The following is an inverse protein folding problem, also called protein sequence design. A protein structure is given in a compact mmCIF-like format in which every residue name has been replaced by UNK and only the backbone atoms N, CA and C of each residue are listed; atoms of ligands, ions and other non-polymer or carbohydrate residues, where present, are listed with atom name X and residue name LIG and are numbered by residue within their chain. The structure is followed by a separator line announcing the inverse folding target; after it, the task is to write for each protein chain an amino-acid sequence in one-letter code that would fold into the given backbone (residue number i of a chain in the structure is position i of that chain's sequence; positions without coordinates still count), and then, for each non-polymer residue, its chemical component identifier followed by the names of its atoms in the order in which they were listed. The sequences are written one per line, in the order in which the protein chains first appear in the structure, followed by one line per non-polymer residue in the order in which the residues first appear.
data_IF_617610169068
#
_entry.id   IF_617610169068
#
_cell.length_a   1.000
_cell.length_b   1.000
_cell.length_c   1.000
_cell.angle_alpha   90.00
_cell.angle_beta   90.00
_cell.angle_gamma   90.00
#
_symmetry.space_group_name_H-M   'P 1'
#
loop_
_entity.id
_entity.type
_entity.pdbx_description
1 polymer ?
#
# COMPACT_ATOMS: atom_id res chain seq x y z
N UNK A 1 -18.67 -33.13 -2.77
CA UNK A 1 -18.27 -32.30 -3.52
C UNK A 1 -16.62 -32.04 -2.68
N UNK A 2 -15.81 -31.47 -3.10
CA UNK A 2 -14.69 -31.17 -2.57
C UNK A 2 -14.77 -29.75 -2.10
N UNK A 3 -14.60 -28.99 -0.97
CA UNK A 3 -14.61 -27.44 -0.30
C UNK A 3 -13.64 -27.01 -1.66
N UNK A 4 -14.16 -25.92 -2.56
CA UNK A 4 -13.38 -25.36 -3.26
C UNK A 4 -12.74 -23.64 -1.95
N UNK A 5 -11.64 -23.67 -1.75
CA UNK A 5 -11.19 -22.73 -1.19
C UNK A 5 -11.08 -21.34 -2.01
N UNK A 6 -12.29 -20.65 -1.79
CA UNK A 6 -12.44 -19.18 -2.31
C UNK A 6 -11.55 -18.06 -1.97
N UNK A 7 -10.65 -18.14 -0.83
CA UNK A 7 -9.94 -17.46 -0.18
C UNK A 7 -8.79 -16.60 -1.14
N UNK A 8 -8.33 -17.41 -2.30
CA UNK A 8 -7.75 -16.97 -3.40
C UNK A 8 -8.25 -16.68 -4.48
N UNK A 9 -7.34 -15.90 -5.04
CA UNK A 9 -7.87 -15.69 -6.07
C UNK A 9 -7.57 -16.71 -7.46
N UNK A 10 -8.47 -17.00 -8.63
CA UNK A 10 -7.93 -18.03 -9.54
C UNK A 10 -7.19 -17.77 -10.27
N UNK A 11 -6.11 -18.21 -10.90
CA UNK A 11 -4.95 -18.23 -11.31
C UNK A 11 -4.81 -17.92 -12.56
N UNK A 12 -4.47 -16.32 -13.16
CA UNK A 12 -4.77 -16.25 -14.35
C UNK A 12 -5.37 -16.84 -15.69
N UNK A 13 -4.35 -17.76 -15.72
CA UNK A 13 -4.73 -18.64 -16.80
C UNK A 13 -5.82 -19.73 -17.20
N UNK A 14 -6.01 -20.11 -15.84
CA UNK A 14 -7.74 -21.05 -15.29
C UNK A 14 -8.24 -19.70 -15.98
N UNK A 15 -8.97 -18.48 -15.49
CA UNK A 15 -9.44 -17.73 -16.11
C UNK A 15 -9.73 -17.38 -17.79
N UNK A 16 -8.35 -17.39 -18.03
CA UNK A 16 -8.54 -17.24 -19.28
C UNK A 16 -8.79 -18.22 -20.41
N UNK A 17 -8.63 -19.28 -20.01
CA UNK A 17 -9.00 -20.83 -20.24
C UNK A 17 -10.71 -20.57 -19.93
N UNK A 18 -11.19 -20.08 -19.26
CA UNK A 18 -12.48 -20.36 -18.85
C UNK A 18 -13.44 -19.34 -19.57
N UNK A 19 -12.81 -17.98 -20.08
CA UNK A 19 -13.15 -17.18 -20.57
C UNK A 19 -13.05 -17.84 -22.52
N UNK A 20 -12.01 -18.54 -22.40
CA UNK A 20 -11.67 -18.98 -24.01
C UNK A 20 -12.76 -19.99 -24.44
N UNK A 21 -13.73 -20.90 -23.33
CA UNK A 21 -14.30 -21.87 -23.55
C UNK A 21 -15.85 -21.01 -23.23
N UNK A 22 -15.92 -19.85 -22.92
CA UNK A 22 -17.10 -19.34 -23.06
C UNK A 22 -17.55 -18.82 -24.05
N UNK A 23 -16.58 -18.08 -24.94
CA UNK A 23 -16.53 -18.00 -26.24
C UNK A 23 -16.78 -18.94 -27.40
N UNK A 24 -15.97 -19.94 -26.92
CA UNK A 24 -16.43 -21.31 -27.48
C UNK A 24 -17.66 -21.98 -27.51
N UNK A 25 -18.47 -21.59 -26.56
CA UNK A 25 -19.79 -22.09 -26.69
C UNK A 25 -21.00 -20.92 -27.23
N UNK A 26 -20.49 -19.74 -27.48
CA UNK A 26 -20.92 -19.49 -28.67
C UNK A 26 -21.21 -19.55 -30.15
N UNK A 27 -20.15 -20.59 -30.50
CA UNK A 27 -20.21 -21.06 -31.79
C UNK A 27 -21.14 -22.13 -31.75
N UNK A 28 -21.71 -22.93 -30.54
CA UNK A 28 -22.50 -24.07 -30.28
C UNK A 28 -24.17 -23.52 -30.76
N UNK A 29 -24.36 -23.23 -31.85
CA UNK A 29 -26.00 -22.71 -31.70
C UNK A 29 -26.89 -23.66 -31.03
N UNK A 30 -26.49 -24.83 -31.23
CA UNK A 30 -27.76 -25.89 -31.02
C UNK A 30 -27.40 -26.20 -29.14
N UNK A 31 -26.53 -25.66 -28.33
CA UNK A 31 -26.23 -25.62 -26.76
C UNK A 31 -27.65 -25.20 -26.00
N UNK A 32 -28.28 -26.65 -25.19
CA UNK A 32 -29.24 -26.64 -24.76
C UNK A 32 -29.14 -26.89 -23.32
N UNK A 33 -30.07 -26.83 -22.11
CA UNK A 33 -28.98 -27.63 -21.32
C UNK A 33 -30.60 -27.29 -19.94
N UNK A 34 -30.71 -28.55 -19.48
CA UNK A 34 -32.34 -28.23 -18.37
C UNK A 34 -31.31 -27.83 -17.22
N UNK A 35 -30.27 -27.43 -16.95
CA UNK A 35 -29.27 -27.00 -15.64
C UNK A 35 -29.33 -25.87 -15.67
N UNK A 36 -30.16 -24.72 -14.69
CA UNK A 36 -30.08 -23.72 -14.58
C UNK A 36 -28.46 -22.78 -14.58
N UNK A 37 -27.97 -23.36 -13.71
CA UNK A 37 -26.62 -23.16 -13.46
C UNK A 37 -25.51 -23.15 -14.64
N UNK A 38 -25.66 -23.92 -15.76
CA UNK A 38 -25.26 -24.12 -16.82
C UNK A 38 -25.75 -23.44 -17.95
N UNK A 39 -27.01 -22.29 -17.79
CA UNK A 39 -27.55 -21.77 -19.19
C UNK A 39 -26.67 -20.90 -18.99
N UNK A 40 -26.56 -20.61 -20.92
CA UNK A 40 -25.99 -19.24 -21.55
C UNK A 40 -26.58 -18.37 -20.59
N UNK A 41 -27.73 -17.71 -20.25
CA UNK A 41 -28.12 -16.50 -19.46
C UNK A 41 -26.84 -16.51 -18.58
N UNK A 42 -27.04 -17.55 -17.39
CA UNK A 42 -26.49 -17.42 -16.21
C UNK A 42 -24.57 -17.58 -16.11
N UNK A 43 -24.40 -17.87 -17.15
CA UNK A 43 -22.99 -18.10 -17.80
C UNK A 43 -22.44 -17.13 -18.29
N UNK A 44 -23.61 -15.88 -19.53
CA UNK A 44 -23.29 -14.69 -19.14
C UNK A 44 -23.52 -13.84 -17.81
N UNK A 45 -24.43 -13.82 -17.33
CA UNK A 45 -24.72 -12.64 -16.29
C UNK A 45 -23.44 -12.74 -15.08
N UNK A 46 -22.80 -14.48 -14.87
CA UNK A 46 -21.85 -14.69 -14.48
C UNK A 46 -20.36 -13.76 -14.73
N UNK A 47 -20.18 -14.10 -16.39
CA UNK A 47 -19.36 -13.13 -16.84
C UNK A 47 -19.11 -11.73 -16.49
N UNK A 48 -20.45 -11.39 -17.02
CA UNK A 48 -20.01 -9.72 -16.08
C UNK A 48 -20.09 -9.31 -15.16
N UNK A 49 -21.00 -10.03 -14.23
CA UNK A 49 -20.33 -9.92 -12.59
C UNK A 49 -19.35 -9.74 -12.38
N UNK A 50 -18.43 -10.58 -12.82
CA UNK A 50 -16.66 -10.83 -12.87
C UNK A 50 -16.02 -9.63 -13.25
N UNK A 51 -16.43 -9.51 -14.31
CA UNK A 51 -15.62 -8.10 -15.16
C UNK A 51 -16.28 -6.44 -14.10
N UNK A 52 -17.41 -6.29 -13.95
CA UNK A 52 -17.81 -5.12 -13.16
C UNK A 52 -16.94 -5.22 -11.79
N UNK A 53 -16.95 -6.71 -11.22
CA UNK A 53 -15.95 -6.43 -9.65
C UNK A 53 -14.99 -6.23 -10.17
N UNK A 54 -14.07 -6.89 -10.52
CA UNK A 54 -12.64 -6.84 -11.29
C UNK A 54 -12.37 -5.68 -11.57
N UNK A 55 -13.46 -4.57 -12.27
CA UNK A 55 -12.98 -3.24 -12.74
C UNK A 55 -12.81 -2.26 -11.24
N UNK A 56 -13.89 -2.41 -10.44
CA UNK A 56 -14.41 -2.03 -8.95
C UNK A 56 -13.02 -1.96 -7.97
N UNK A 57 -12.47 -3.30 -8.27
CA UNK A 57 -11.52 -3.76 -7.39
C UNK A 57 -10.20 -2.85 -7.76
N UNK A 58 -9.60 -2.77 -9.21
CA UNK A 58 -8.76 -1.91 -9.74
C UNK A 58 -9.15 -0.60 -9.85
N UNK A 59 -10.16 0.32 -9.81
CA UNK A 59 -10.56 1.71 -9.20
C UNK A 59 -10.25 2.06 -8.05
N UNK A 60 -10.67 1.47 -7.01
CA UNK A 60 -10.66 1.71 -5.41
C UNK A 60 -8.79 1.37 -5.01
N UNK A 61 -8.44 0.09 -5.86
CA UNK A 61 -7.07 0.21 -5.46
C UNK A 61 -6.19 0.98 -6.10
N UNK A 62 -6.91 1.90 -7.22
CA UNK A 62 -6.00 2.85 -7.58
C UNK A 62 -6.23 4.26 -6.88
N UNK A 63 -8.03 4.12 -6.23
CA UNK A 63 -7.78 5.39 -5.07
C UNK A 63 -6.89 5.30 -4.13
N UNK A 64 -7.02 4.10 -3.47
CA UNK A 64 -6.23 4.11 -1.97
C UNK A 64 -4.60 4.20 -2.61
N UNK A 65 -4.05 4.10 -3.83
CA UNK A 65 -2.80 4.39 -3.73
C UNK A 65 -2.58 6.28 -3.58
N UNK A 66 -3.40 6.55 -4.48
CA UNK A 66 -3.48 8.41 -4.44
C UNK A 66 -3.35 8.35 -2.98
N UNK A 67 -4.86 7.76 -2.20
CA UNK A 67 -4.48 8.56 -0.93
C UNK A 67 -3.32 8.18 -0.09
N UNK A 68 -2.69 6.79 -0.18
CA UNK A 68 -1.86 6.39 0.70
C UNK A 68 -0.25 7.51 0.05
N UNK A 69 -0.11 8.29 -1.34
CA UNK A 69 0.62 8.90 -1.46
C UNK A 69 0.70 10.72 -1.03
N UNK A 70 -0.81 10.88 -1.02
CA UNK A 70 -1.07 12.41 -0.10
C UNK A 70 -1.43 12.03 0.89
N UNK A 71 -1.28 11.07 1.78
CA UNK A 71 -0.54 10.88 3.46
C UNK A 71 1.01 10.79 3.58
N UNK A 72 1.47 10.19 2.65
CA UNK A 72 3.30 10.35 2.67
C UNK A 72 3.81 11.68 2.41
N UNK A 73 3.12 11.98 1.68
CA UNK A 73 3.64 13.69 1.32
C UNK A 73 3.19 14.66 2.77
N UNK A 74 1.94 14.45 3.47
CA UNK A 74 1.86 15.22 4.16
C UNK A 74 2.50 15.16 5.43
N UNK A 75 2.80 13.73 5.74
CA UNK A 75 3.80 13.17 6.81
C UNK A 75 5.51 13.62 6.88
N UNK A 76 5.34 13.80 5.56
CA UNK A 76 6.83 14.68 4.96
C UNK A 76 6.78 15.96 5.36
N UNK A 77 6.01 16.82 5.08
CA UNK A 77 5.92 18.21 5.53
C UNK A 77 5.57 18.00 7.01
N UNK A 78 4.95 17.42 7.78
CA UNK A 78 5.13 17.97 9.06
C UNK A 78 6.12 17.16 9.74
N UNK A 79 7.23 16.01 9.39
CA UNK A 79 8.20 16.39 9.88
C UNK A 79 9.08 17.62 9.53
N UNK A 80 9.08 17.85 8.25
CA UNK A 80 9.93 19.17 7.76
C UNK A 80 9.24 20.20 8.79
N UNK A 81 8.08 21.04 9.39
CA UNK A 81 7.82 21.70 10.03
C UNK A 81 8.00 20.99 11.37
N UNK A 82 8.35 20.29 11.99
CA UNK A 82 8.48 19.57 13.13
C UNK A 82 10.21 19.77 13.18
N UNK A 83 11.06 19.88 12.17
CA UNK A 83 12.68 20.05 12.17
C UNK A 83 12.55 21.06 12.33
N UNK A 84 12.11 22.32 11.59
CA UNK A 84 12.13 23.50 11.57
C UNK A 84 11.76 24.47 12.96
N UNK A 85 10.84 24.05 13.43
CA UNK A 85 10.78 24.28 14.74
C UNK A 85 11.47 23.83 15.87
N UNK A 86 11.93 22.78 15.73
CA UNK A 86 12.85 22.63 16.74
C UNK A 86 14.16 23.53 16.21
N UNK A 87 14.56 23.62 15.32
CA UNK A 87 15.90 24.52 14.87
C UNK A 87 15.42 26.00 15.07
N UNK A 88 14.20 26.38 15.21
CA UNK A 88 13.90 27.74 15.89
C UNK A 88 13.85 27.75 17.58
N UNK A 89 13.54 26.81 18.18
CA UNK A 89 13.19 26.61 19.36
C UNK A 89 15.10 26.60 20.01
N UNK A 90 15.78 25.85 18.86
CA UNK A 90 16.79 26.09 19.71
C UNK A 90 17.81 27.38 19.19
N UNK A 91 17.34 27.96 18.65
CA UNK A 91 18.35 29.42 17.74
C UNK A 91 17.38 30.44 19.00
N UNK A 92 16.19 30.48 19.12
CA UNK A 92 15.75 31.57 20.54
C UNK A 92 16.15 31.15 21.32
N UNK A 93 16.25 30.22 22.42
CA UNK A 93 16.35 29.84 23.84
C UNK A 93 17.61 29.77 24.07
N UNK A 94 18.40 29.05 22.92
CA UNK A 94 19.88 28.32 23.09
C UNK A 94 20.20 26.96 23.16
N UNK A 95 20.98 26.45 22.77
CA UNK A 95 21.31 24.83 23.34
C UNK A 95 21.27 23.87 24.49
N UNK A 96 21.46 24.75 25.38
CA UNK A 96 21.56 24.52 26.90
C UNK A 96 20.29 24.61 28.20
N UNK A 97 18.81 25.12 27.01
CA UNK A 97 18.15 25.27 27.32
C UNK A 97 16.88 24.47 28.03
N UNK A 98 16.39 24.98 29.06
CA UNK A 98 15.35 23.76 29.14
C UNK A 98 13.93 23.45 28.27
N UNK A 99 13.80 25.04 27.74
CA UNK A 99 12.98 24.79 26.42
C UNK A 99 13.43 23.99 25.52
N UNK A 100 14.68 23.81 24.77
CA UNK A 100 15.16 22.97 23.81
C UNK A 100 15.14 21.22 24.17
N UNK A 101 15.60 21.44 25.68
CA UNK A 101 15.38 19.92 25.66
C UNK A 101 14.07 19.23 25.56
N UNK A 102 12.79 20.22 26.33
CA UNK A 102 11.32 19.97 26.20
C UNK A 102 11.27 19.69 24.53
N UNK A 103 11.62 19.78 23.47
CA UNK A 103 11.19 19.51 22.27
C UNK A 103 12.55 18.26 21.99
N UNK A 104 13.06 17.46 23.04
CA UNK A 104 13.50 16.58 22.82
C UNK A 104 14.77 16.52 22.04
N UNK A 105 15.82 17.97 22.11
CA UNK A 105 17.20 18.65 22.07
C UNK A 105 17.39 17.74 23.50
N UNK A 106 18.98 17.37 23.41
CA UNK A 106 19.86 17.01 24.28
C UNK A 106 20.41 18.29 25.15
N UNK A 107 20.31 19.03 25.76
CA UNK A 107 21.28 19.56 26.63
C UNK A 107 22.10 19.75 25.84
N UNK A 108 23.49 21.12 25.87
CA UNK A 108 25.02 20.64 25.66
C UNK A 108 25.71 20.12 27.15
N UNK A 109 25.31 20.94 28.02
CA UNK A 109 25.75 20.40 29.07
C UNK A 109 25.88 19.23 29.87
N UNK A 110 24.71 18.39 29.17
CA UNK A 110 24.60 16.77 29.23
C UNK A 110 25.52 16.10 28.16
N UNK A 111 26.07 16.57 27.19
CA UNK A 111 26.74 15.84 26.03
C UNK A 111 27.76 15.46 26.75
N UNK A 112 28.46 14.36 26.36
CA UNK A 112 29.85 14.08 26.80
C UNK A 112 31.13 15.01 26.15
N UNK A 113 31.81 15.08 26.46
CA UNK A 113 32.53 16.05 25.75
C UNK A 113 33.82 15.58 24.46
N UNK A 114 33.80 15.39 23.70
CA UNK A 114 34.69 15.13 22.54
C UNK A 114 36.00 14.64 23.29
N UNK A 115 36.57 13.44 23.60
CA UNK A 115 38.12 13.69 23.84
C UNK A 115 38.74 13.17 22.58
N UNK A 116 39.70 13.78 22.40
CA UNK A 116 41.12 13.98 21.49
C UNK A 116 41.45 12.69 21.58
N UNK A 117 41.15 11.33 20.68
CA UNK A 117 42.66 10.60 20.74
C UNK A 117 43.43 10.99 21.00
N UNK A 118 44.60 10.69 21.58
CA UNK A 118 46.19 11.07 21.67
C UNK A 118 46.27 10.46 19.94
N UNK A 119 47.35 11.03 19.59
CA UNK A 119 47.93 10.66 18.21
C UNK A 119 48.90 9.17 18.73
N UNK A 120 48.56 7.88 18.19
CA UNK A 120 49.51 6.86 18.58
C UNK A 120 50.69 7.41 18.43
N UNK A 121 51.32 7.33 19.23
CA UNK A 121 52.71 7.58 19.05
C UNK A 121 53.63 6.43 18.34
N UNK A 122 53.67 6.46 17.06
CA UNK A 122 54.08 5.86 15.87
C UNK A 122 55.77 4.77 16.58
N UNK A 123 55.56 3.45 17.03
CA UNK A 123 56.67 2.73 17.15
C UNK A 123 57.76 2.86 17.49
#
# INVERSE_FOLDING_TARGET
MSIQDTTRRLRPQLISQDISSFHGLQTVSTYNTTRTDASIAKLQEVYQAMLISQQTETEKLALYRAAADAARLAEWEFHNAVLAMKEVVRGQYGSDSDQAQAVGLKKKSDRKRPSRKKPDAMA
#
